data_IF_762455409342
#
_entry.id   IF_762455409342
#
_cell.length_a   1.000
_cell.length_b   1.000
_cell.length_c   1.000
_cell.angle_alpha   90.00
_cell.angle_beta   90.00
_cell.angle_gamma   90.00
#
_symmetry.space_group_name_H-M   'P 1'
#
loop_
_entity.id
_entity.type
_entity.pdbx_description
1 polymer ?
#
# COMPACT_ATOMS: atom_id res chain seq x y z
N UNK A 1 -10.29 8.80 -22.62
CA UNK A 1 -10.68 7.73 -22.32
C UNK A 1 -9.75 6.43 -22.38
N UNK A 2 -8.93 6.19 -21.50
CA UNK A 2 -8.23 4.83 -21.43
C UNK A 2 -8.79 3.87 -21.43
N UNK A 3 -9.27 3.20 -22.11
CA UNK A 3 -9.42 2.18 -22.54
C UNK A 3 -8.55 1.11 -22.54
N UNK A 4 -7.96 0.40 -21.46
CA UNK A 4 -6.84 -0.56 -21.66
C UNK A 4 -7.09 -1.84 -22.20
N UNK A 5 -7.92 -2.69 -22.73
CA UNK A 5 -8.14 -4.05 -22.29
C UNK A 5 -6.57 -4.52 -22.98
N UNK A 6 -5.81 -5.04 -21.82
CA UNK A 6 -4.74 -6.12 -21.69
C UNK A 6 -5.83 -7.40 -22.08
N UNK A 7 -5.29 -7.90 -23.32
CA UNK A 7 -5.76 -9.31 -23.63
C UNK A 7 -4.63 -10.60 -23.18
N UNK A 8 -4.43 -11.14 -22.12
CA UNK A 8 -3.03 -11.95 -22.14
C UNK A 8 -3.79 -13.12 -21.80
N UNK A 9 -3.45 -14.62 -22.86
CA UNK A 9 -3.87 -15.48 -22.37
C UNK A 9 -2.60 -16.75 -21.96
N UNK A 10 -3.60 -17.32 -20.84
CA UNK A 10 -3.08 -18.25 -19.73
C UNK A 10 -2.76 -19.71 -20.49
N UNK A 11 -2.05 -20.09 -21.30
CA UNK A 11 -2.03 -21.47 -22.10
C UNK A 11 -1.52 -22.53 -21.07
N UNK A 12 -1.12 -22.40 -19.92
CA UNK A 12 -0.36 -23.68 -19.27
C UNK A 12 -1.15 -23.03 -17.65
N UNK A 13 -0.93 -23.83 -16.90
CA UNK A 13 -0.94 -23.70 -14.93
C UNK A 13 0.11 -23.25 -14.68
N UNK A 14 -0.49 -21.62 -14.07
CA UNK A 14 0.31 -20.84 -13.27
C UNK A 14 0.12 -19.53 -13.02
N UNK A 15 0.47 -18.28 -12.75
CA UNK A 15 0.54 -17.55 -11.72
C UNK A 15 0.64 -16.14 -12.75
N UNK A 16 -0.03 -14.80 -12.62
CA UNK A 16 0.29 -13.57 -13.30
C UNK A 16 -0.25 -12.61 -12.83
N UNK A 17 0.69 -11.24 -12.48
CA UNK A 17 0.18 -11.04 -11.98
C UNK A 17 -0.17 -9.23 -13.27
N UNK A 18 -1.14 -8.34 -12.96
CA UNK A 18 -1.51 -6.90 -13.41
C UNK A 18 -1.42 -5.41 -12.34
N UNK A 19 -0.41 -4.75 -12.88
CA UNK A 19 -0.40 -3.43 -12.48
C UNK A 19 -1.02 -2.48 -13.25
N UNK A 20 -0.99 -0.91 -12.67
CA UNK A 20 -1.62 -0.13 -14.02
C UNK A 20 -3.33 0.15 -13.81
N UNK A 21 -3.88 -0.56 -13.00
CA UNK A 21 -5.20 -1.04 -12.76
C UNK A 21 -6.12 -0.02 -11.85
N UNK A 22 -7.30 0.25 -11.69
CA UNK A 22 -7.80 1.10 -10.30
C UNK A 22 -9.20 1.22 -10.21
N UNK A 23 -9.01 1.43 -9.10
CA UNK A 23 -10.71 1.19 -8.24
C UNK A 23 -11.29 1.91 -8.86
N UNK A 24 -12.75 2.26 -8.40
CA UNK A 24 -14.03 3.18 -8.57
C UNK A 24 -13.48 4.85 -8.29
N UNK A 25 -12.59 4.78 -7.04
CA UNK A 25 -12.16 5.69 -6.40
C UNK A 25 -11.02 6.23 -6.84
N UNK A 26 -10.40 5.72 -7.58
CA UNK A 26 -8.99 5.66 -8.68
C UNK A 26 -7.86 5.14 -7.84
N UNK A 27 -7.85 4.56 -6.69
CA UNK A 27 -6.43 3.71 -5.98
C UNK A 27 -6.35 2.55 -6.53
N UNK A 28 -5.11 2.49 -7.04
CA UNK A 28 -4.38 1.23 -7.49
C UNK A 28 -4.92 0.11 -7.00
N UNK A 29 -4.79 -0.84 -8.10
CA UNK A 29 -5.20 -2.13 -7.35
C UNK A 29 -3.99 -3.13 -8.38
N UNK A 30 -3.80 -4.14 -7.27
CA UNK A 30 -3.03 -5.19 -7.95
C UNK A 30 -3.56 -6.65 -8.04
N UNK A 31 -3.85 -6.72 -9.39
CA UNK A 31 -4.62 -7.80 -10.08
C UNK A 31 -3.77 -9.29 -10.23
N UNK A 32 -4.52 -10.50 -9.58
CA UNK A 32 -3.55 -11.80 -9.87
C UNK A 32 -4.34 -12.46 -10.70
N UNK A 33 -4.57 -13.34 -11.69
CA UNK A 33 -4.74 -14.77 -12.11
C UNK A 33 -3.80 -15.87 -11.94
N UNK A 34 -5.05 -16.77 -11.77
CA UNK A 34 -3.81 -18.06 -11.41
C UNK A 34 -4.82 -19.14 -11.89
N UNK A 35 -4.01 -19.71 -13.09
CA UNK A 35 -5.10 -21.08 -13.65
C UNK A 35 -4.32 -22.15 -13.26
N UNK A 36 -5.01 -23.36 -12.89
CA UNK A 36 -4.74 -24.60 -12.20
C UNK A 36 -5.65 -25.74 -12.83
N UNK A 37 -5.20 -26.79 -12.38
CA UNK A 37 -6.29 -27.82 -12.88
C UNK A 37 -7.69 -27.85 -12.86
N UNK A 38 -8.52 -27.30 -11.68
CA UNK A 38 -9.48 -27.14 -11.16
C UNK A 38 -10.21 -25.96 -11.91
N UNK A 39 -9.08 -24.55 -12.52
CA UNK A 39 -10.04 -23.06 -13.21
C UNK A 39 -8.98 -22.60 -13.23
N UNK A 40 -9.61 -21.28 -13.21
CA UNK A 40 -9.15 -19.95 -13.06
C UNK A 40 -9.71 -19.18 -11.97
N UNK A 41 -8.83 -18.69 -10.79
CA UNK A 41 -8.99 -18.12 -10.08
C UNK A 41 -8.33 -16.30 -10.07
N UNK A 42 -9.10 -15.18 -9.59
CA UNK A 42 -9.03 -14.09 -10.08
C UNK A 42 -8.43 -13.57 -8.56
N UNK A 43 -7.74 -12.63 -7.73
CA UNK A 43 -7.73 -12.20 -6.69
C UNK A 43 -7.40 -10.62 -7.13
N UNK A 44 -7.98 -9.90 -6.43
CA UNK A 44 -8.00 -8.63 -6.42
C UNK A 44 -7.81 -7.57 -5.21
N UNK A 45 -6.35 -7.45 -4.94
CA UNK A 45 -6.10 -6.43 -3.73
C UNK A 45 -6.08 -4.88 -4.19
N UNK A 46 -5.79 -4.38 -2.91
CA UNK A 46 -5.52 -2.79 -3.07
C UNK A 46 -3.75 -3.34 -2.29
N UNK A 47 -2.88 -2.84 -2.63
CA UNK A 47 -1.40 -2.39 -1.81
C UNK A 47 -2.18 -1.30 -0.25
N UNK A 48 -1.67 -1.83 0.52
CA UNK A 48 -1.66 -0.70 1.48
C UNK A 48 -0.77 0.45 0.99
N UNK A 49 -1.96 1.25 0.40
CA UNK A 49 -0.59 2.99 0.37
C UNK A 49 0.12 2.47 1.58
N UNK A 50 1.20 2.50 1.19
CA UNK A 50 2.65 3.30 2.09
C UNK A 50 2.67 4.74 2.37
N UNK A 51 1.67 5.18 3.25
CA UNK A 51 1.75 6.65 3.28
C UNK A 51 2.99 6.83 2.96
N UNK A 52 3.03 7.81 2.03
CA UNK A 52 4.07 8.84 1.15
C UNK A 52 4.39 9.27 2.43
N UNK A 53 5.16 9.23 3.24
CA UNK A 53 5.35 10.11 4.69
C UNK A 53 6.19 10.93 3.67
N UNK A 54 5.63 12.21 3.05
CA UNK A 54 6.10 13.22 2.59
C UNK A 54 6.98 14.05 4.02
N UNK A 55 8.14 14.04 4.00
CA UNK A 55 9.42 14.51 4.73
C UNK A 55 8.77 16.15 4.91
N UNK A 56 8.19 16.41 5.74
CA UNK A 56 7.21 17.93 6.14
C UNK A 56 8.83 18.49 6.27
N UNK A 57 9.92 18.58 6.18
CA UNK A 57 11.37 19.33 6.40
C UNK A 57 11.71 19.45 7.80
N UNK A 58 10.71 18.38 8.98
CA UNK A 58 10.72 18.95 10.06
C UNK A 58 11.94 17.53 10.55
N UNK A 59 12.82 18.33 11.47
CA UNK A 59 13.64 17.28 11.90
C UNK A 59 13.66 16.40 12.69
N UNK A 60 14.18 15.15 13.40
CA UNK A 60 13.76 14.52 14.25
C UNK A 60 14.06 15.33 15.60
N UNK A 61 15.32 15.66 15.82
CA UNK A 61 15.16 16.50 17.26
C UNK A 61 13.91 17.96 17.46
N UNK A 62 13.13 18.26 16.33
CA UNK A 62 12.08 19.04 16.33
C UNK A 62 10.46 17.81 16.88
N UNK A 63 10.68 16.88 16.45
CA UNK A 63 9.95 16.01 16.53
C UNK A 63 9.98 15.42 18.01
N UNK A 64 10.77 15.18 18.71
CA UNK A 64 11.20 14.72 20.00
C UNK A 64 11.39 15.50 21.13
N UNK A 65 11.16 17.09 20.15
CA UNK A 65 10.93 18.09 21.56
C UNK A 65 9.60 18.48 21.79
N UNK A 66 8.74 18.31 20.46
CA UNK A 66 7.56 18.50 20.39
C UNK A 66 6.36 17.57 21.11
N UNK A 67 6.87 16.20 21.02
CA UNK A 67 6.03 15.18 21.76
C UNK A 67 7.07 14.81 23.16
N UNK A 68 8.48 15.34 23.77
CA UNK A 68 8.34 15.43 25.20
C UNK A 68 7.46 16.32 25.94
N UNK A 69 6.58 16.99 25.11
CA UNK A 69 5.52 17.89 25.78
C UNK A 69 4.62 17.33 26.20
N UNK A 70 4.93 16.07 25.81
CA UNK A 70 3.06 14.72 26.01
C UNK A 70 4.27 13.96 26.91
N UNK A 71 2.80 13.30 28.07
CA UNK A 71 3.90 12.18 28.71
C UNK A 71 3.52 10.44 27.96
N UNK A 72 2.93 10.55 26.87
CA UNK A 72 3.01 9.47 26.00
C UNK A 72 2.94 9.85 24.82
N UNK A 73 4.05 9.01 23.74
CA UNK A 73 4.14 9.35 22.88
C UNK A 73 2.85 9.38 21.88
N UNK A 74 1.88 8.34 22.30
CA UNK A 74 0.23 8.01 21.55
C UNK A 74 -0.58 9.18 21.44
N UNK A 75 0.07 10.06 22.41
CA UNK A 75 -0.89 11.21 22.40
C UNK A 75 -0.17 13.13 21.74
N UNK A 76 1.09 12.58 21.31
CA UNK A 76 2.00 13.53 20.42
C UNK A 76 1.30 13.91 18.97
N UNK A 77 0.95 14.73 18.23
CA UNK A 77 0.71 15.09 17.38
C UNK A 77 1.48 14.58 16.24
N UNK A 78 2.71 14.04 16.33
CA UNK A 78 3.98 13.82 15.38
C UNK A 78 4.20 12.27 15.52
N UNK A 79 2.92 11.31 16.86
CA UNK A 79 2.95 9.52 17.03
C UNK A 79 3.54 8.81 15.82
N UNK A 80 2.83 9.57 14.70
CA UNK A 80 3.94 8.63 13.43
C UNK A 80 4.98 8.78 13.00
N UNK A 81 5.84 9.59 13.72
CA UNK A 81 7.26 10.14 13.50
C UNK A 81 8.24 9.81 14.47
N UNK A 82 7.54 9.51 15.97
CA UNK A 82 8.24 9.17 17.03
C UNK A 82 7.75 8.13 17.13
N UNK A 83 7.21 6.82 16.77
CA UNK A 83 7.27 5.63 16.68
C UNK A 83 8.20 5.12 15.40
N UNK A 84 9.03 4.80 15.42
CA UNK A 84 9.73 4.51 14.23
C UNK A 84 9.62 2.91 14.21
N UNK A 85 8.83 2.18 15.16
CA UNK A 85 9.22 0.80 15.33
C UNK A 85 7.72 0.18 15.61
N UNK A 86 6.48 0.76 15.16
CA UNK A 86 5.12 -0.49 14.91
C UNK A 86 5.55 -0.97 13.09
N UNK A 87 6.09 -2.32 13.24
CA UNK A 87 5.89 -3.33 11.97
C UNK A 87 4.56 -3.39 12.38
N UNK A 88 3.58 -3.10 11.40
CA UNK A 88 1.69 -3.65 11.73
C UNK A 88 2.35 -5.00 11.38
N UNK A 89 2.35 -6.22 12.09
CA UNK A 89 1.50 -7.74 11.47
C UNK A 89 0.49 -7.80 11.16
#
# INVERSE_FOLDING_TARGET
MKKIILAQVLTAKGKTEFSGLYDRHGNAVTVEVERDSSGVSLIVWQDEQKKQHFDCGISEEEIQRTCAMFDDCGECPLWDYCNEDEEVL
#
